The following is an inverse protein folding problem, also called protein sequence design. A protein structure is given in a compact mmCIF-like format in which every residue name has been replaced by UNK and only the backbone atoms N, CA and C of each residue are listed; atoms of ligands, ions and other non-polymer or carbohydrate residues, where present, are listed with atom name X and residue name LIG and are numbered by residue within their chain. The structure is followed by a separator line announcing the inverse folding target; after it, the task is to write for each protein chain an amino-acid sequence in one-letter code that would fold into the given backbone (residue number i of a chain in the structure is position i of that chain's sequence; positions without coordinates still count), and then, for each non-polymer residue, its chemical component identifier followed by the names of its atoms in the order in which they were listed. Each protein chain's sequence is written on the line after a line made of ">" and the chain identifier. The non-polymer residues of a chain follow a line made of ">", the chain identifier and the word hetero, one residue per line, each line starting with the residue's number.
data_IF_160137515690
#
_entry.id   IF_160137515690
#
_cell.length_a   1.000
_cell.length_b   1.000
_cell.length_c   1.000
_cell.angle_alpha   90.00
_cell.angle_beta   90.00
_cell.angle_gamma   90.00
#
_symmetry.space_group_name_H-M   'P 1'
#
loop_
_entity.id
_entity.type
_entity.pdbx_description
1 polymer ?
#
# COMPACT_ATOMS: atom_id res chain seq x y z
N UNK A 1 -19.06 20.20 15.99
CA UNK A 1 -18.12 18.98 15.49
C UNK A 1 -17.18 18.97 17.08
N UNK A 2 -17.27 17.12 16.92
CA UNK A 2 -16.07 16.81 18.19
C UNK A 2 -14.72 16.66 17.78
N UNK A 3 -13.97 16.73 18.52
CA UNK A 3 -12.47 16.62 18.28
C UNK A 3 -12.07 14.82 17.52
N UNK A 4 -13.11 14.32 17.41
CA UNK A 4 -13.59 12.99 16.98
C UNK A 4 -13.44 12.99 15.26
N UNK A 5 -14.10 14.31 15.16
CA UNK A 5 -14.71 14.18 13.45
C UNK A 5 -13.89 14.79 12.66
N UNK A 6 -12.63 15.56 13.01
CA UNK A 6 -11.23 15.45 12.29
C UNK A 6 -10.55 13.74 11.94
N UNK A 7 -11.19 13.38 12.38
CA UNK A 7 -10.29 12.00 11.77
C UNK A 7 -11.37 10.80 11.54
N UNK A 8 -12.88 11.20 11.01
CA UNK A 8 -13.56 10.82 10.31
C UNK A 8 -13.64 11.16 8.67
N UNK A 9 -14.14 10.70 7.92
CA UNK A 9 -14.14 10.76 6.83
C UNK A 9 -15.97 10.98 6.67
N UNK A 10 -16.14 12.38 5.82
CA UNK A 10 -17.76 12.48 5.20
C UNK A 10 -18.03 11.72 4.11
N UNK A 11 -19.47 11.40 4.45
CA UNK A 11 -19.96 10.45 3.12
C UNK A 11 -19.74 10.85 1.95
N UNK A 12 -19.66 12.58 1.55
CA UNK A 12 -19.47 12.99 0.71
C UNK A 12 -18.32 13.50 0.20
N UNK A 13 -16.97 12.57 0.73
CA UNK A 13 -15.73 13.00 0.50
C UNK A 13 -15.59 12.89 -0.89
N UNK A 14 -14.67 13.82 -1.33
CA UNK A 14 -14.71 14.01 -3.33
C UNK A 14 -13.64 12.75 -3.81
N UNK A 15 -14.38 12.25 -4.71
CA UNK A 15 -13.63 11.23 -5.73
C UNK A 15 -13.42 12.05 -6.81
N UNK A 16 -12.57 11.91 -7.70
CA UNK A 16 -12.19 12.14 -9.02
C UNK A 16 -11.36 11.06 -9.69
N UNK A 17 -12.24 10.68 -11.05
CA UNK A 17 -11.63 9.96 -12.14
C UNK A 17 -10.17 10.42 -12.90
N UNK A 18 -9.30 9.69 -12.60
CA UNK A 18 -7.84 10.10 -13.71
C UNK A 18 -8.61 9.66 -14.95
N UNK A 19 -8.75 10.80 -16.10
CA UNK A 19 -9.22 10.31 -17.58
C UNK A 19 -7.12 10.04 -17.82
N UNK A 20 -7.17 9.02 -18.48
CA UNK A 20 -5.93 8.84 -19.23
C UNK A 20 -6.38 8.26 -20.65
N UNK A 21 -7.67 7.82 -21.12
CA UNK A 21 -7.99 6.84 -22.00
C UNK A 21 -7.46 7.60 -23.47
N UNK A 22 -7.48 8.92 -23.82
CA UNK A 22 -7.21 9.54 -25.04
C UNK A 22 -5.30 9.34 -25.27
N UNK A 23 -4.84 9.47 -24.02
CA UNK A 23 -3.37 9.20 -24.17
C UNK A 23 -2.92 8.01 -24.40
N UNK A 24 -3.64 6.73 -23.55
CA UNK A 24 -3.51 5.56 -23.64
C UNK A 24 -3.84 5.01 -25.02
N UNK A 25 -4.76 5.37 -25.40
CA UNK A 25 -5.38 4.54 -26.87
C UNK A 25 -3.84 5.36 -27.64
N UNK A 26 -3.60 6.14 -27.57
CA UNK A 26 -2.56 6.73 -28.75
C UNK A 26 -0.94 5.77 -28.94
N UNK A 27 -1.43 5.23 -27.69
CA UNK A 27 0.48 4.52 -27.66
C UNK A 27 0.47 3.34 -28.73
N UNK A 28 1.41 2.86 -28.86
CA UNK A 28 1.42 1.49 -30.00
C UNK A 28 1.56 0.42 -28.72
N UNK A 29 1.33 -0.79 -29.72
CA UNK A 29 1.19 -1.99 -28.70
C UNK A 29 2.61 -2.07 -28.09
N UNK A 30 3.67 -1.55 -28.20
CA UNK A 30 5.50 -1.94 -27.65
C UNK A 30 4.94 -1.07 -26.33
N UNK A 31 4.58 0.34 -26.71
CA UNK A 31 4.18 1.24 -25.39
C UNK A 31 3.22 1.07 -24.54
N UNK A 32 2.03 0.30 -24.96
CA UNK A 32 1.14 -0.15 -23.70
C UNK A 32 1.47 -1.41 -22.93
N UNK A 33 2.75 -2.23 -23.54
CA UNK A 33 3.04 -3.43 -23.06
C UNK A 33 4.30 -2.63 -22.28
N UNK A 34 4.94 -1.61 -22.48
CA UNK A 34 6.18 -0.87 -21.50
C UNK A 34 4.97 -0.39 -20.16
N UNK A 35 4.24 0.59 -20.62
CA UNK A 35 3.44 1.13 -19.67
C UNK A 35 2.34 0.42 -18.24
N UNK A 36 2.01 -0.85 -18.86
CA UNK A 36 1.90 -1.92 -18.71
C UNK A 36 2.31 -2.69 -17.24
N UNK A 37 3.82 -3.25 -17.71
CA UNK A 37 4.30 -3.75 -16.82
C UNK A 37 5.13 -2.76 -15.91
N UNK A 38 5.34 -1.76 -16.17
CA UNK A 38 5.51 -0.60 -15.20
C UNK A 38 4.69 -0.22 -14.33
N UNK A 39 3.58 0.08 -14.35
CA UNK A 39 2.44 0.17 -13.61
C UNK A 39 1.98 -1.08 -12.85
N UNK A 40 2.69 -2.39 -13.09
CA UNK A 40 2.20 -3.92 -12.43
C UNK A 40 3.84 -3.87 -11.27
N UNK A 41 4.85 -2.85 -11.73
CA UNK A 41 5.80 -2.74 -10.76
C UNK A 41 5.81 -1.80 -9.73
N UNK A 42 4.91 -0.61 -9.90
CA UNK A 42 4.72 0.68 -8.74
C UNK A 42 2.83 -0.13 -8.51
N UNK A 43 2.17 -0.75 -8.57
CA UNK A 43 1.40 -1.04 -7.71
C UNK A 43 1.55 -2.70 -6.80
N UNK A 44 2.28 -2.85 -7.04
CA UNK A 44 3.17 -4.60 -6.74
C UNK A 44 4.07 -3.85 -5.18
N UNK A 45 5.15 -2.96 -5.92
CA UNK A 45 5.65 -1.89 -5.11
C UNK A 45 5.05 -0.82 -4.07
N UNK A 46 3.98 -1.00 -3.95
CA UNK A 46 3.06 -0.14 -3.39
C UNK A 46 2.77 -0.97 -2.07
N UNK A 47 2.66 -2.14 -2.43
CA UNK A 47 2.55 -3.15 -0.99
C UNK A 47 3.10 -3.05 -0.03
N UNK A 48 4.52 -2.30 0.05
CA UNK A 48 5.63 -2.06 1.06
C UNK A 48 5.06 -0.99 1.42
N UNK A 49 4.27 0.07 0.95
CA UNK A 49 3.78 1.34 1.64
C UNK A 49 2.80 1.11 3.01
N UNK A 50 2.01 0.27 2.52
CA UNK A 50 0.86 -0.69 3.44
C UNK A 50 2.00 -1.09 4.48
N UNK A 51 3.46 -1.21 5.01
CA UNK A 51 3.99 -1.90 5.89
C UNK A 51 4.51 -0.48 6.38
N UNK A 52 4.84 0.14 5.77
CA UNK A 52 5.48 1.33 6.24
C UNK A 52 5.02 2.16 6.83
N UNK A 53 3.61 2.59 6.20
CA UNK A 53 2.56 3.62 7.06
C UNK A 53 2.02 3.14 8.50
N UNK A 54 2.24 1.47 9.12
CA UNK A 54 1.59 1.19 10.65
C UNK A 54 2.99 0.63 11.60
N UNK A 55 4.50 0.91 10.79
CA UNK A 55 5.62 0.80 11.53
C UNK A 55 6.11 1.03 12.91
N UNK A 56 5.72 0.29 14.19
CA UNK A 56 6.50 0.51 14.91
C UNK A 56 5.73 1.45 16.07
N UNK A 57 4.48 1.98 16.54
CA UNK A 57 4.38 2.46 17.88
C UNK A 57 4.60 1.84 18.86
N UNK A 58 4.72 0.35 19.23
CA UNK A 58 5.49 -0.22 20.39
C UNK A 58 5.91 -1.71 19.72
N UNK A 59 7.28 -2.55 20.76
CA UNK A 59 7.25 -4.08 20.52
C UNK A 59 5.67 -5.04 20.21
N UNK A 60 4.96 -4.10 20.65
CA UNK A 60 3.50 -5.05 21.48
C UNK A 60 3.02 -4.83 20.32
N UNK A 61 2.55 -4.13 19.17
CA UNK A 61 1.53 -3.47 18.22
C UNK A 61 1.90 -4.18 16.53
N UNK A 62 1.11 -4.66 16.37
CA UNK A 62 1.30 -5.28 14.99
C UNK A 62 1.25 -4.39 14.14
N UNK A 63 1.54 -3.87 12.71
CA UNK A 63 1.21 -2.97 12.20
C UNK A 63 -0.24 -3.42 11.41
N UNK A 64 -1.66 -2.73 11.57
CA UNK A 64 -2.68 -3.08 11.23
C UNK A 64 -3.02 -2.37 9.78
N UNK A 65 -2.49 -1.20 9.09
CA UNK A 65 -2.55 -1.29 7.69
C UNK A 65 -2.72 -2.91 6.67
N UNK A 66 -1.31 -3.59 6.49
CA UNK A 66 -1.56 -4.70 6.14
C UNK A 66 -2.78 -5.57 5.97
N UNK A 67 -3.27 -6.02 7.67
CA UNK A 67 -4.23 -6.48 8.01
C UNK A 67 -5.83 -6.04 7.86
N UNK A 68 -6.20 -4.66 7.66
CA UNK A 68 -6.89 -4.18 7.11
C UNK A 68 -6.81 -4.32 5.63
N UNK A 69 -5.77 -3.79 4.78
CA UNK A 69 -5.45 -4.53 3.47
C UNK A 69 -6.01 -5.92 2.87
N UNK A 70 -5.85 -6.73 4.04
CA UNK A 70 -5.99 -8.28 3.53
C UNK A 70 -7.68 -8.11 3.76
N UNK A 71 -8.13 -7.63 5.10
CA UNK A 71 -9.67 -7.58 5.54
C UNK A 71 -10.19 -7.18 4.48
N UNK A 72 -10.56 -6.25 3.75
CA UNK A 72 -11.12 -5.70 3.02
C UNK A 72 -10.65 -5.74 1.27
N UNK A 73 -9.38 -6.36 0.94
CA UNK A 73 -9.37 -7.23 -0.49
C UNK A 73 -10.07 -8.48 -0.46
N UNK A 74 -10.46 -9.30 0.53
CA UNK A 74 -10.83 -10.30 0.79
C UNK A 74 -12.49 -10.58 0.57
N UNK A 75 -12.98 -9.12 0.93
CA UNK A 75 -14.35 -8.62 1.16
C UNK A 75 -14.62 -8.37 -0.32
N UNK A 76 -13.92 -7.10 -0.73
CA UNK A 76 -14.30 -6.89 -2.44
C UNK A 76 -13.76 -7.66 -3.32
N UNK A 77 -13.12 -8.95 -3.09
CA UNK A 77 -12.74 -9.53 -4.36
C UNK A 77 -13.99 -10.74 -4.32
N UNK A 78 -14.06 -11.28 -3.41
CA UNK A 78 -15.49 -12.62 -3.21
C UNK A 78 -16.53 -12.09 -3.94
N UNK A 79 -16.97 -10.74 -3.99
CA UNK A 79 -18.53 -10.67 -4.64
C UNK A 79 -18.66 -9.01 -4.94
N UNK A 80 -19.27 -8.28 -6.02
CA UNK A 80 -19.86 -7.09 -6.52
C UNK A 80 -19.86 -6.36 -5.51
N UNK A 81 -19.75 -4.98 -5.33
CA UNK A 81 -20.13 -4.58 -4.29
C UNK A 81 -21.43 -4.21 -4.11
N UNK A 82 -21.90 -3.69 -5.63
CA UNK A 82 -23.67 -3.90 -5.40
C UNK A 82 -24.52 -5.42 -4.70
N UNK A 83 -23.56 -6.39 -4.76
CA UNK A 83 -23.83 -7.33 -4.05
C UNK A 83 -24.38 -7.79 -2.37
N UNK A 84 -22.93 -7.21 -1.85
CA UNK A 84 -22.88 -7.23 -0.45
C UNK A 84 -23.49 -5.49 -0.15
N UNK A 85 -23.37 -4.66 -1.25
CA UNK A 85 -25.07 -3.56 -0.75
C UNK A 85 -25.98 -3.96 -0.27
N UNK A 86 -26.63 -5.57 -1.05
CA UNK A 86 -27.88 -5.62 -1.19
C UNK A 86 -28.38 -6.45 0.21
N UNK A 87 -27.14 -7.31 0.57
CA UNK A 87 -27.32 -8.28 1.37
C UNK A 87 -27.01 -7.49 2.56
N UNK A 88 -26.49 -6.32 2.61
CA UNK A 88 -26.09 -5.86 4.11
C UNK A 88 -27.57 -4.81 4.25
N UNK A 89 -28.20 -4.28 3.68
CA UNK A 89 -29.53 -3.35 3.42
C UNK A 89 -30.98 -4.68 3.65
N UNK A 90 -30.60 -5.31 3.58
CA UNK A 90 -31.85 -6.67 3.92
C UNK A 90 -31.59 -7.14 5.82
N UNK A 91 -30.10 -6.62 6.02
CA UNK A 91 -29.82 -7.17 7.13
C UNK A 91 -30.04 -5.92 8.12
N UNK A 92 -30.45 -4.50 7.96
CA UNK A 92 -31.37 -3.31 8.31
C UNK A 92 -29.67 -2.41 8.21
N UNK A 93 -28.70 -2.73 7.64
CA UNK A 93 -27.78 -1.46 7.21
C UNK A 93 -28.17 -0.36 6.76
N UNK A 94 -27.42 1.03 7.62
CA UNK A 94 -28.34 2.11 6.39
C UNK A 94 -27.25 2.09 4.92
N UNK A 95 -27.99 2.84 4.61
CA UNK A 95 -27.34 3.15 3.41
C UNK A 95 -26.00 4.37 3.52
N UNK A 96 -25.96 5.03 4.72
CA UNK A 96 -24.75 6.10 5.11
C UNK A 96 -24.27 5.46 5.80
N UNK A 97 -24.44 4.10 6.20
CA UNK A 97 -23.10 3.09 6.86
C UNK A 97 -22.52 2.82 5.83
N UNK A 98 -23.68 2.50 4.94
CA UNK A 98 -22.35 1.63 3.50
C UNK A 98 -21.78 2.48 2.84
N UNK A 99 -22.34 3.83 2.64
CA UNK A 99 -21.21 5.10 2.29
C UNK A 99 -20.08 5.33 2.76
N UNK A 100 -20.17 5.25 4.38
CA UNK A 100 -19.35 5.78 5.22
C UNK A 100 -18.05 4.07 5.44
N UNK A 101 -18.71 2.94 4.75
CA UNK A 101 -17.51 2.13 4.42
C UNK A 101 -16.99 2.01 3.39
N UNK A 102 -17.48 2.42 2.00
CA UNK A 102 -16.98 2.87 0.92
C UNK A 102 -16.33 3.84 1.02
N UNK A 103 -16.09 4.55 1.24
CA UNK A 103 -15.44 6.34 1.62
C UNK A 103 -14.21 5.68 1.85
N UNK A 104 -14.30 4.97 3.20
CA UNK A 104 -13.52 4.35 3.76
C UNK A 104 -12.18 3.72 3.47
N UNK A 105 -12.70 2.75 2.99
CA UNK A 105 -11.87 1.46 1.95
C UNK A 105 -11.37 2.69 0.55
N UNK A 106 -12.03 3.45 -0.13
CA UNK A 106 -11.62 3.98 -1.10
C UNK A 106 -10.57 4.81 -0.65
N UNK A 107 -10.59 5.74 0.84
CA UNK A 107 -9.66 6.66 0.55
C UNK A 107 -8.65 5.61 1.67
N UNK A 108 -8.45 4.53 2.38
CA UNK A 108 -7.15 3.48 2.43
C UNK A 108 -6.85 3.05 1.45
N UNK A 109 -7.27 2.54 0.77
CA UNK A 109 -6.71 2.31 -0.97
C UNK A 109 -5.84 3.09 -1.42
N UNK A 110 -6.29 4.59 -1.53
CA UNK A 110 -5.70 5.44 -2.12
C UNK A 110 -4.59 5.95 -1.58
N UNK A 111 -4.08 5.83 -0.28
CA UNK A 111 -3.41 6.31 0.56
C UNK A 111 -2.48 5.50 1.25
N UNK A 112 -2.43 3.76 0.57
CA UNK A 112 -1.93 2.80 0.53
C UNK A 112 -1.98 2.86 2.51
N UNK A 113 -2.85 2.68 3.26
CA UNK A 113 -2.82 2.71 4.48
C UNK A 113 -3.90 3.73 4.90
N UNK A 114 -4.08 3.46 7.09
CA UNK A 114 -5.38 4.30 7.59
C UNK A 114 -4.43 5.84 8.02
N UNK A 115 -3.67 6.37 6.94
CA UNK A 115 -3.39 7.77 7.49
C UNK A 115 -2.94 8.55 5.98
N UNK A 116 -3.42 9.63 6.25
CA UNK A 116 -3.70 10.48 5.29
C UNK A 116 -2.30 10.99 4.60
N UNK A 117 -1.53 10.85 3.79
CA UNK A 117 -0.31 11.23 2.86
C UNK A 117 -0.28 12.62 2.92
N UNK A 118 -1.54 13.71 2.71
CA UNK A 118 -1.18 14.75 3.00
C UNK A 118 -1.75 15.15 4.89
N UNK A 119 -1.06 15.53 5.71
CA UNK A 119 -0.53 15.94 6.90
C UNK A 119 -0.65 14.32 8.25
N UNK A 120 -0.17 13.61 7.75
CA UNK A 120 0.34 12.48 8.08
C UNK A 120 -0.75 11.67 9.21
N UNK A 121 -2.59 12.23 9.14
CA UNK A 121 -2.96 12.29 10.09
C UNK A 121 -3.86 10.87 10.04
N UNK A 122 -4.12 10.39 10.99
CA UNK A 122 -5.06 9.27 10.91
C UNK A 122 -6.60 9.16 10.49
N UNK A 123 -7.17 8.34 10.05
CA UNK A 123 -8.04 8.08 9.82
C UNK A 123 -8.79 7.15 10.20
N UNK A 124 -10.78 7.15 10.99
CA UNK A 124 -11.38 5.95 10.80
C UNK A 124 -12.71 5.85 10.45
N UNK A 125 -13.58 4.34 9.80
CA UNK A 125 -14.47 4.50 9.62
C UNK A 125 -15.21 5.36 10.27
N UNK A 126 -15.82 5.87 9.08
CA UNK A 126 -17.50 6.74 9.74
C UNK A 126 -18.59 5.87 10.21
N UNK A 127 -18.59 5.09 11.05
CA UNK A 127 -19.69 4.55 11.50
C UNK A 127 -19.25 3.07 12.86
N UNK A 128 -20.06 3.06 13.40
CA UNK A 128 -19.73 2.13 14.63
C UNK A 128 -19.15 0.60 14.55
N UNK A 129 -18.50 0.32 15.57
CA UNK A 129 -17.49 -1.08 14.89
C UNK A 129 -18.28 -1.81 15.14
N UNK A 130 -19.32 -2.11 15.78
CA UNK A 130 -20.77 -3.02 15.71
C UNK A 130 -20.85 -3.34 14.23
N UNK A 131 -21.14 -2.31 13.81
CA UNK A 131 -22.13 -2.21 12.47
C UNK A 131 -20.59 -2.69 11.72
N UNK A 132 -19.92 -2.36 11.06
CA UNK A 132 -18.95 -2.50 10.51
C UNK A 132 -18.90 -4.29 10.70
N UNK A 133 -18.64 -4.81 11.68
CA UNK A 133 -18.20 -6.12 12.15
C UNK A 133 -19.63 -7.24 11.43
N UNK A 134 -20.94 -6.43 11.54
CA UNK A 134 -22.34 -7.48 10.89
C UNK A 134 -21.89 -7.53 9.81
N UNK A 135 -21.56 -5.73 8.67
CA UNK A 135 -21.07 -5.77 7.29
C UNK A 135 -20.10 -7.28 6.81
N UNK A 136 -19.06 -6.91 7.89
CA UNK A 136 -17.99 -8.11 7.45
C UNK A 136 -18.45 -9.50 7.50
N UNK A 137 -19.16 -9.33 8.42
CA UNK A 137 -20.23 -11.22 8.81
C UNK A 137 -21.19 -11.63 7.20
N UNK A 138 -21.42 -9.93 7.29
CA UNK A 138 -22.55 -10.55 5.80
C UNK A 138 -21.90 -11.07 4.32
N UNK A 139 -20.81 -10.58 4.38
CA UNK A 139 -19.86 -10.55 2.62
C UNK A 139 -20.06 -12.31 2.78
N UNK A 140 -19.63 -12.60 1.46
CA UNK A 140 -19.60 -13.89 1.11
C UNK A 140 -18.58 -14.45 1.76
N UNK A 141 -17.25 -13.40 1.58
CA UNK A 141 -15.57 -13.97 2.27
C UNK A 141 -15.78 -14.67 3.74
N UNK A 142 -17.02 -13.69 4.40
CA UNK A 142 -17.19 -14.15 5.57
C UNK A 142 -17.74 -15.40 6.00
N UNK A 143 -18.32 -15.54 5.44
CA UNK A 143 -19.32 -17.05 4.76
C UNK A 143 -18.49 -18.39 4.34
N UNK A 144 -17.28 -18.06 3.21
CA UNK A 144 -16.39 -18.75 2.60
C UNK A 144 -15.13 -19.11 4.00
N UNK A 145 -14.82 -18.34 4.40
CA UNK A 145 -13.54 -18.43 5.09
C UNK A 145 -14.00 -17.35 7.26
N UNK A 146 -14.53 -18.39 7.58
CA UNK A 146 -15.03 -17.19 9.09
C UNK A 146 -13.90 -17.00 9.99
N UNK A 147 -13.00 -18.44 9.96
CA UNK A 147 -12.14 -18.26 11.44
C UNK A 147 -11.40 -17.68 10.87
N UNK A 148 -10.71 -17.03 9.60
CA UNK A 148 -9.60 -16.75 9.22
C UNK A 148 -9.80 -15.04 9.57
N UNK A 149 -10.99 -14.58 8.96
CA UNK A 149 -11.82 -13.73 8.85
C UNK A 149 -12.20 -13.04 9.91
N UNK A 150 -12.31 -13.56 11.13
CA UNK A 150 -12.80 -13.67 12.72
C UNK A 150 -11.42 -13.26 13.69
N UNK A 151 -10.72 -14.02 13.03
CA UNK A 151 -8.86 -13.78 13.58
C UNK A 151 -8.31 -12.82 12.62
N UNK A 152 -8.69 -12.44 11.32
CA UNK A 152 -8.09 -11.06 11.24
C UNK A 152 -9.17 -9.90 11.59
N UNK A 153 -10.46 -10.10 12.09
CA UNK A 153 -11.07 -8.90 12.46
C UNK A 153 -10.03 -8.91 14.17
N UNK A 154 -10.41 -9.57 14.47
CA UNK A 154 -9.81 -9.57 16.07
C UNK A 154 -8.83 -8.85 16.46
N UNK A 155 -7.84 -8.75 15.31
CA UNK A 155 -6.50 -8.16 15.77
C UNK A 155 -6.84 -6.98 14.82
N UNK A 156 -7.67 -6.51 14.39
CA UNK A 156 -7.44 -5.09 13.63
C UNK A 156 -8.47 -4.19 14.17
N UNK A 157 -9.40 -4.32 14.88
CA UNK A 157 -10.91 -4.06 15.07
C UNK A 157 -10.85 -2.70 16.17
N UNK A 158 -9.51 -3.17 17.33
CA UNK A 158 -9.08 -2.16 18.06
C UNK A 158 -8.32 -1.23 17.22
N UNK A 159 -7.22 -1.11 16.81
CA UNK A 159 -6.52 -0.59 16.14
C UNK A 159 -7.16 0.60 15.27
N UNK A 160 -7.87 -0.32 14.60
CA UNK A 160 -8.69 0.35 13.21
C UNK A 160 -9.23 1.96 14.15
N UNK A 161 -10.10 1.54 14.77
CA UNK A 161 -10.78 2.93 15.98
C UNK A 161 -10.04 3.60 16.28
N UNK A 162 -8.85 3.07 17.30
CA UNK A 162 -8.33 3.45 17.99
C UNK A 162 -7.32 5.17 17.71
N UNK A 163 -7.72 5.80 18.69
CA UNK A 163 -7.57 7.55 18.56
C UNK A 163 -6.42 7.90 19.64
N UNK A 164 -5.43 6.76 20.50
CA UNK A 164 -4.52 7.55 21.22
C UNK A 164 -4.02 9.04 20.55
N UNK A 165 -3.56 9.18 21.58
CA UNK A 165 -2.25 10.53 21.10
C UNK A 165 -1.47 9.71 20.56
N UNK A 166 -0.75 9.01 20.60
CA UNK A 166 0.11 8.05 20.02
C UNK A 166 -0.07 7.45 18.37
N UNK A 167 -1.60 7.32 18.05
CA UNK A 167 -1.53 7.17 16.48
C UNK A 167 -2.29 8.11 16.12
N UNK A 168 -2.69 9.16 16.82
CA UNK A 168 -3.37 10.63 15.61
C UNK A 168 -1.95 10.71 13.93
N UNK A 169 -0.93 10.88 15.29
CA UNK A 169 0.26 11.39 13.89
C UNK A 169 1.25 10.21 13.90
N UNK A 170 1.76 10.20 12.47
CA UNK A 170 3.22 9.47 12.26
C UNK A 170 3.91 10.04 12.97
N UNK A 171 4.72 8.52 13.22
CA UNK A 171 6.31 9.44 14.43
C UNK A 171 7.05 8.35 14.01
N UNK A 172 8.52 8.52 14.61
CA UNK A 172 9.37 7.92 14.42
C UNK A 172 9.90 6.27 14.88
N UNK A 173 10.34 5.54 14.20
CA UNK A 173 10.30 4.13 13.89
C UNK A 173 11.77 4.00 14.64
N UNK A 174 11.57 3.00 15.43
CA UNK A 174 12.38 2.22 16.33
C UNK A 174 13.67 1.71 15.85
N UNK A 175 13.42 1.06 14.52
CA UNK A 175 14.70 0.45 13.70
C UNK A 175 15.10 0.73 12.69
N UNK A 176 15.81 0.76 11.86
CA UNK A 176 16.20 0.82 10.12
C UNK A 176 16.52 -0.80 9.61
N UNK A 177 15.59 -0.77 8.53
CA UNK A 177 16.11 -1.95 7.52
C UNK A 177 16.12 -1.30 6.31
N UNK A 178 16.85 -2.33 5.17
CA UNK A 178 16.75 -1.40 4.14
C UNK A 178 16.36 -2.03 2.74
N UNK A 179 14.94 -2.22 2.23
CA UNK A 179 14.34 -2.63 1.36
C UNK A 179 14.90 -3.50 0.06
N UNK A 180 14.58 -5.09 -0.13
CA UNK A 180 16.08 -5.51 -1.08
C UNK A 180 15.28 -7.20 -0.95
N UNK A 181 16.03 -7.72 -2.44
CA UNK A 181 15.06 -9.11 -2.11
C UNK A 181 16.32 -9.88 -1.24
N UNK A 182 17.57 -9.67 -1.33
CA UNK A 182 18.68 -10.45 -1.09
C UNK A 182 18.64 -10.53 0.16
N UNK A 183 18.44 -11.01 1.40
CA UNK A 183 18.70 -11.13 2.87
C UNK A 183 20.05 -11.44 3.09
N UNK A 184 20.85 -10.56 3.13
CA UNK A 184 22.31 -10.61 3.18
C UNK A 184 21.87 -10.66 4.96
N UNK A 185 22.91 -11.74 6.02
CA UNK A 185 23.39 -11.40 7.16
C UNK A 185 24.65 -10.38 6.64
N UNK A 186 24.84 -9.60 6.10
CA UNK A 186 25.88 -8.85 5.57
C UNK A 186 25.25 -7.54 6.74
N UNK A 187 26.01 -7.86 8.38
CA UNK A 187 26.66 -6.84 9.31
C UNK A 187 27.09 -5.88 8.66
N UNK A 188 26.62 -4.72 8.55
CA UNK A 188 27.66 -3.51 8.49
C UNK A 188 28.57 -4.01 10.09
N UNK A 189 30.07 -3.76 10.32
CA UNK A 189 30.52 -4.60 11.50
C UNK A 189 29.69 -3.66 13.01
N UNK A 190 28.78 -3.97 13.32
CA UNK A 190 28.07 -3.53 14.86
C UNK A 190 28.90 -1.89 14.93
N UNK A 191 28.06 -1.01 14.17
CA UNK A 191 28.73 0.19 14.68
C UNK A 191 28.76 0.88 16.04
N UNK A 192 29.68 0.51 16.93
CA UNK A 192 29.92 1.35 17.75
C UNK A 192 29.40 2.82 17.68
N UNK A 193 28.68 3.69 18.00
CA UNK A 193 28.62 4.85 17.77
C UNK A 193 27.84 5.80 19.03
N UNK A 194 28.87 6.18 20.01
CA UNK A 194 28.57 6.88 20.99
C UNK A 194 28.17 6.14 22.52
N UNK A 195 28.91 4.86 22.05
CA UNK A 195 28.28 3.58 23.29
C UNK A 195 26.72 2.96 22.56
N UNK A 196 25.97 3.06 21.80
CA UNK A 196 25.28 2.65 21.02
C UNK A 196 25.59 2.11 19.77
N UNK A 197 25.13 0.60 19.86
CA UNK A 197 25.23 -0.61 19.07
C UNK A 197 24.22 -0.55 17.85
N UNK A 198 24.89 -0.34 16.65
CA UNK A 198 24.00 0.21 15.36
C UNK A 198 24.13 -2.30 14.66
N UNK A 199 22.78 -2.03 13.89
CA UNK A 199 23.35 -3.11 12.94
C UNK A 199 22.02 -2.91 11.81
N UNK A 200 22.79 -3.09 10.77
CA UNK A 200 22.33 -2.36 9.37
C UNK A 200 21.85 -3.76 8.91
N UNK A 201 20.55 -4.32 8.21
CA UNK A 201 20.09 -5.54 7.93
C UNK A 201 19.62 -5.31 6.58
N UNK A 202 19.48 -6.20 5.47
CA UNK A 202 18.85 -6.26 4.02
C UNK A 202 17.70 -6.89 4.57
N UNK A 203 17.08 -7.12 3.43
CA UNK A 203 16.35 -8.04 3.12
C UNK A 203 14.09 -7.88 3.30
N UNK A 204 14.04 -6.02 3.69
CA UNK A 204 12.97 -5.84 3.88
C UNK A 204 12.10 -5.43 2.91
N UNK A 205 10.69 -6.09 2.59
CA UNK A 205 9.67 -6.44 1.92
C UNK A 205 9.96 -7.29 0.88
N UNK A 206 11.36 -8.26 0.83
CA UNK A 206 11.98 -9.12 -0.09
C UNK A 206 10.88 -10.03 -0.92
N UNK A 207 9.39 -10.45 -0.62
CA UNK A 207 8.74 -11.43 -1.46
C UNK A 207 8.22 -10.09 -2.30
N UNK A 208 8.02 -8.84 -2.24
CA UNK A 208 7.55 -7.57 -2.51
C UNK A 208 8.17 -7.10 -3.81
N UNK A 209 9.36 -7.00 -3.16
CA UNK A 209 10.52 -6.86 -3.98
C UNK A 209 10.99 -7.56 -5.36
N UNK A 210 10.83 -8.98 -5.06
CA UNK A 210 10.82 -9.83 -5.78
C UNK A 210 9.71 -9.56 -6.95
N UNK A 211 8.57 -8.95 -6.72
CA UNK A 211 7.20 -9.00 -7.93
C UNK A 211 7.86 -7.96 -8.42
N UNK A 212 8.12 -6.48 -8.08
CA UNK A 212 8.54 -5.93 -8.52
C UNK A 212 9.55 -5.73 -9.88
N UNK A 213 10.69 -6.78 -9.33
CA UNK A 213 11.83 -6.68 -10.27
C UNK A 213 11.54 -7.44 -11.94
N UNK A 214 10.68 -8.73 -10.91
CA UNK A 214 10.03 -9.47 -12.34
C UNK A 214 9.25 -8.82 -13.39
N UNK A 215 8.27 -7.30 -12.68
CA UNK A 215 7.82 -6.91 -13.96
C UNK A 215 8.93 -5.55 -14.55
N UNK A 216 9.45 -4.66 -13.82
CA UNK A 216 10.73 -4.48 -14.71
C UNK A 216 11.45 -4.97 -15.41
N UNK A 217 11.71 -6.16 -15.22
CA UNK A 217 12.33 -7.40 -16.18
C UNK A 217 11.13 -7.50 -17.26
N UNK A 218 10.18 -7.67 -17.44
CA UNK A 218 8.74 -7.68 -18.27
C UNK A 218 8.73 -6.27 -19.23
N UNK A 219 9.42 -5.26 -18.63
CA UNK A 219 8.76 -3.68 -19.03
C UNK A 219 10.08 -3.42 -19.82
N UNK A 220 11.63 -3.68 -19.64
CA UNK A 220 12.79 -3.42 -20.13
C UNK A 220 12.68 -4.58 -20.92
N UNK A 221 11.77 -5.41 -21.84
CA UNK A 221 11.58 -5.87 -22.66
C UNK A 221 11.33 -4.81 -24.11
N UNK A 222 10.69 -4.58 -23.59
CA UNK A 222 9.74 -2.85 -24.48
C UNK A 222 10.15 -1.47 -24.16
N UNK A 223 11.30 -1.60 -23.51
CA UNK A 223 12.28 -0.47 -23.60
C UNK A 223 12.28 0.34 -25.17
N UNK A 224 11.65 1.25 -25.18
CA UNK A 224 12.12 2.54 -26.79
C UNK A 224 13.53 2.71 -26.74
N UNK A 225 14.24 2.69 -26.03
CA UNK A 225 15.49 3.20 -26.13
C UNK A 225 17.14 2.27 -24.93
N UNK A 226 18.01 2.52 -25.24
CA UNK A 226 19.19 2.28 -24.77
C UNK A 226 19.53 2.91 -23.20
N UNK A 227 18.92 4.47 -23.23
CA UNK A 227 18.88 4.55 -21.57
C UNK A 227 17.64 4.23 -20.81
N UNK A 228 16.38 3.95 -20.77
CA UNK A 228 15.44 3.12 -20.27
C UNK A 228 15.68 2.20 -20.21
N UNK A 229 16.35 0.99 -20.63
CA UNK A 229 16.50 -0.41 -20.65
C UNK A 229 18.24 -0.36 -19.58
N UNK A 230 19.06 0.65 -19.48
CA UNK A 230 20.16 0.57 -18.64
C UNK A 230 19.46 1.25 -17.01
N UNK A 231 18.38 2.33 -16.89
CA UNK A 231 17.76 2.42 -16.56
C UNK A 231 16.75 1.29 -15.00
N UNK A 232 16.25 0.84 -16.48
CA UNK A 232 15.64 -0.66 -15.43
C UNK A 232 16.65 -1.28 -15.36
N UNK A 233 17.71 -1.94 -15.59
CA UNK A 233 19.06 -2.75 -15.10
C UNK A 233 19.54 -2.26 -13.95
N UNK A 234 19.89 -0.77 -14.03
CA UNK A 234 20.12 -0.20 -12.55
C UNK A 234 18.99 0.06 -11.52
N UNK A 235 17.54 -0.51 -11.83
CA UNK A 235 16.73 -0.63 -10.92
C UNK A 235 16.22 -1.91 -10.07
N UNK A 236 16.03 -2.82 -11.23
CA UNK A 236 16.67 -4.35 -11.03
C UNK A 236 17.65 -4.48 -9.98
N UNK A 237 18.93 -4.13 -10.32
CA UNK A 237 19.91 -4.18 -9.25
C UNK A 237 19.86 -3.44 -7.60
N UNK A 238 19.28 -2.35 -7.87
CA UNK A 238 18.67 -1.44 -6.66
C UNK A 238 17.81 -2.36 -5.90
N UNK A 239 17.17 -2.98 -6.26
CA UNK A 239 15.80 -3.17 -5.58
C UNK A 239 16.10 -4.82 -5.15
N UNK A 240 17.14 -5.69 -5.97
CA UNK A 240 17.68 -6.61 -5.27
C UNK A 240 18.37 -6.65 -4.35
N UNK A 241 19.23 -5.68 -4.78
CA UNK A 241 20.55 -5.60 -3.71
C UNK A 241 20.51 -4.67 -2.73
N UNK A 242 19.53 -3.98 -2.26
CA UNK A 242 19.74 -2.90 -1.53
C UNK A 242 20.29 -1.58 -1.78
N UNK A 243 21.18 -1.58 -2.63
CA UNK A 243 22.10 -0.77 -3.64
C UNK A 243 21.48 0.89 -4.14
N UNK A 244 21.66 1.98 -3.24
CA UNK A 244 21.33 3.21 -3.19
C UNK A 244 22.34 3.89 -4.12
N UNK A 245 23.48 3.73 -4.59
CA UNK A 245 24.28 3.75 -5.97
C UNK A 245 23.45 2.90 -7.20
N UNK A 246 23.11 1.98 -7.35
CA UNK A 246 22.73 1.29 -8.37
C UNK A 246 21.12 2.57 -8.56
N UNK A 247 20.25 2.47 -7.18
CA UNK A 247 19.13 3.78 -7.83
C UNK A 247 19.45 4.73 -8.30
N UNK A 248 20.75 5.59 -7.61
CA UNK A 248 21.57 6.77 -8.60
C UNK A 248 21.85 6.52 -9.78
N UNK A 249 22.64 5.44 -10.04
CA UNK A 249 23.04 5.41 -11.50
C UNK A 249 21.72 5.23 -12.64
N UNK A 250 20.63 4.51 -11.88
CA UNK A 250 19.53 4.11 -12.75
C UNK A 250 18.68 5.81 -12.78
N UNK A 251 19.15 6.70 -12.34
CA UNK A 251 18.60 7.73 -12.24
C UNK A 251 19.22 8.78 -13.10
N UNK A 252 20.31 8.61 -13.29
CA UNK A 252 21.41 9.19 -14.01
C UNK A 252 21.01 8.51 -15.63
N UNK A 253 20.37 7.57 -15.83
CA UNK A 253 20.46 7.27 -16.97
C UNK A 253 18.76 7.68 -17.15
N UNK A 254 17.71 7.94 -16.87
CA UNK A 254 16.44 8.21 -16.45
C UNK A 254 16.74 10.20 -16.88
N UNK A 255 17.38 10.58 -15.90
CA UNK A 255 17.50 12.19 -16.29
C UNK A 255 17.85 12.31 -18.17
N UNK A 256 18.84 11.61 -18.68
CA UNK A 256 19.41 11.62 -19.83
C UNK A 256 18.24 10.49 -20.86
N UNK A 257 17.14 10.36 -20.63
CA UNK A 257 16.18 9.93 -21.25
C UNK A 257 15.12 11.07 -21.44
N UNK A 258 15.54 11.92 -22.97
CA UNK A 258 14.60 12.97 -23.21
C UNK A 258 13.37 12.79 -23.69
N UNK A 259 12.44 13.75 -23.48
CA UNK A 259 10.99 13.58 -23.84
C UNK A 259 10.75 12.13 -24.17
N UNK A 260 10.53 10.85 -23.27
CA UNK A 260 10.32 9.85 -23.41
C UNK A 260 8.49 9.79 -23.52
N UNK A 261 7.73 9.02 -24.30
CA UNK A 261 6.34 9.12 -25.33
C UNK A 261 5.94 8.80 -23.81
N UNK A 262 6.13 7.47 -22.81
CA UNK A 262 5.85 7.45 -21.45
C UNK A 262 7.20 7.71 -20.44
N UNK A 263 6.43 8.64 -19.59
CA UNK A 263 7.53 8.52 -18.30
C UNK A 263 7.31 8.08 -17.21
N UNK A 264 7.93 7.83 -16.27
CA UNK A 264 8.23 6.62 -15.42
C UNK A 264 8.60 6.96 -13.86
#
# INVERSE_FOLDING_TARGET
>A
MSEDDQYSLPNDYPIVELECQVAFDALSNKQKLYAHYLSLASWHGSLAVYLQVSNYISSTTSPESPLIFSLLTKVFSNEPIDELKKAALIKGFSEDNFTAFLVYSSVFFSNSGNYKGFGDTKFVPNLPVDQLEVLLKTSKAWNSEPEALQSLWDRVKGPLYSLSEREKQLSYPDKIRLAAIETSPDVIPEADFKGSKFVVTKGDYSPIMKLLVQHLGKAKEHAANDFEKKMLDHYQKSFTTGSLDAHKDGSRQWIKNKDPIIET
#
